data_IF_505914402484
#
_entry.id   IF_505914402484
#
_cell.length_a   1.000
_cell.length_b   1.000
_cell.length_c   1.000
_cell.angle_alpha   90.00
_cell.angle_beta   90.00
_cell.angle_gamma   90.00
#
_symmetry.space_group_name_H-M   'P 1'
#
loop_
_entity.id
_entity.type
_entity.pdbx_description
1 polymer ?
#
# COMPACT_ATOMS: atom_id res chain seq x y z
N UNK A 1 -14.56 9.31 8.59
CA UNK A 1 -13.62 8.54 8.04
C UNK A 1 -14.42 7.09 8.31
N UNK A 2 -14.93 6.79 7.07
CA UNK A 2 -15.46 4.76 7.82
C UNK A 2 -13.87 4.10 7.58
N UNK A 3 -13.57 3.88 9.04
CA UNK A 3 -12.81 2.86 9.19
C UNK A 3 -12.80 1.44 8.40
N UNK A 4 -12.32 1.80 7.33
CA UNK A 4 -12.09 0.54 6.59
C UNK A 4 -11.54 -1.22 6.91
N UNK A 5 -11.21 -0.92 8.02
CA UNK A 5 -10.27 -2.07 8.88
C UNK A 5 -11.56 -2.56 9.20
N UNK A 6 -11.10 -3.94 9.29
CA UNK A 6 -11.66 -5.04 9.85
C UNK A 6 -10.95 -5.00 11.43
N UNK A 7 -11.85 -4.86 12.38
CA UNK A 7 -11.42 -4.49 13.86
C UNK A 7 -11.02 -6.16 14.56
N UNK A 8 -10.32 -6.71 15.75
CA UNK A 8 -10.67 -7.33 16.41
C UNK A 8 -11.81 -8.26 17.05
N UNK A 9 -12.92 -7.11 17.23
CA UNK A 9 -14.44 -7.32 17.35
C UNK A 9 -14.97 -8.06 16.26
N UNK A 10 -15.14 -7.55 14.62
CA UNK A 10 -15.75 -7.95 14.01
C UNK A 10 -15.16 -9.49 13.44
N UNK A 11 -13.70 -9.84 13.76
CA UNK A 11 -13.22 -10.78 13.49
C UNK A 11 -13.86 -11.61 14.82
N UNK A 12 -13.72 -11.46 15.69
CA UNK A 12 -15.01 -12.24 16.83
C UNK A 12 -15.93 -12.84 16.44
N UNK A 13 -16.77 -11.93 15.64
CA UNK A 13 -18.34 -11.72 15.26
C UNK A 13 -17.93 -12.78 14.42
N UNK A 14 -16.88 -12.92 13.34
CA UNK A 14 -16.74 -14.03 12.33
C UNK A 14 -16.37 -15.28 12.88
N UNK A 15 -15.40 -15.68 13.20
CA UNK A 15 -15.47 -16.81 13.72
C UNK A 15 -16.35 -17.21 14.57
N UNK A 16 -17.48 -17.02 15.38
CA UNK A 16 -18.40 -17.59 16.06
C UNK A 16 -19.55 -18.12 15.07
N UNK A 17 -19.21 -16.84 13.88
CA UNK A 17 -20.30 -17.70 12.81
C UNK A 17 -19.72 -18.59 12.02
N UNK A 18 -18.59 -19.15 12.06
CA UNK A 18 -17.92 -20.26 11.33
C UNK A 18 -18.25 -21.62 11.29
N UNK A 19 -19.16 -22.13 10.66
CA UNK A 19 -19.86 -23.38 10.28
C UNK A 19 -20.99 -23.12 11.04
N UNK A 20 -21.62 -22.11 11.35
CA UNK A 20 -22.94 -21.73 12.17
C UNK A 20 -23.81 -20.73 11.61
N UNK A 21 -25.12 -20.93 11.85
CA UNK A 21 -25.53 -19.73 11.75
C UNK A 21 -26.95 -19.27 13.03
N UNK A 22 -26.64 -17.74 13.10
CA UNK A 22 -26.84 -17.37 14.62
C UNK A 22 -27.46 -15.68 14.60
N UNK A 23 -28.53 -15.98 15.49
CA UNK A 23 -29.18 -14.69 15.61
C UNK A 23 -27.68 -13.73 16.53
N UNK A 24 -28.38 -12.50 16.04
CA UNK A 24 -28.02 -11.73 16.93
C UNK A 24 -27.76 -11.84 18.55
N UNK A 25 -28.91 -12.06 19.37
CA UNK A 25 -28.86 -12.85 20.77
C UNK A 25 -27.90 -13.77 21.14
N UNK A 26 -27.67 -14.77 20.31
CA UNK A 26 -26.52 -16.27 19.89
C UNK A 26 -25.80 -15.09 20.11
N UNK A 27 -25.42 -14.37 19.24
CA UNK A 27 -23.81 -13.96 18.90
C UNK A 27 -23.45 -13.07 20.22
N UNK A 28 -24.30 -12.12 20.81
CA UNK A 28 -23.77 -11.50 22.24
C UNK A 28 -23.76 -12.57 23.23
N UNK A 29 -24.60 -13.62 23.43
CA UNK A 29 -23.88 -14.52 24.56
C UNK A 29 -23.14 -15.61 24.64
N UNK A 30 -22.06 -15.62 22.85
CA UNK A 30 -20.70 -15.94 22.56
C UNK A 30 -19.30 -14.73 22.85
N UNK A 31 -19.58 -13.44 22.47
CA UNK A 31 -18.98 -12.47 22.54
C UNK A 31 -18.45 -12.47 24.23
N UNK A 32 -17.53 -11.49 24.29
CA UNK A 32 -17.24 -11.16 25.59
C UNK A 32 -18.35 -10.24 26.60
N UNK A 33 -18.14 -10.32 27.96
CA UNK A 33 -19.41 -9.65 28.48
C UNK A 33 -18.98 -8.41 28.61
N UNK A 34 -20.28 -7.55 28.51
CA UNK A 34 -20.52 -6.40 28.56
C UNK A 34 -20.92 -6.00 27.03
N UNK A 35 -20.84 -6.61 25.90
CA UNK A 35 -21.44 -6.87 24.58
C UNK A 35 -22.97 -6.19 24.16
N UNK A 36 -23.42 -4.87 23.82
CA UNK A 36 -24.57 -4.41 23.84
C UNK A 36 -24.92 -5.11 22.47
N UNK A 37 -25.97 -5.19 22.07
CA UNK A 37 -27.16 -5.56 21.26
C UNK A 37 -27.17 -4.96 19.80
N UNK A 38 -26.54 -3.38 20.12
CA UNK A 38 -26.50 -2.06 19.28
C UNK A 38 -25.75 -2.15 18.30
N UNK A 39 -24.24 -2.74 18.90
CA UNK A 39 -22.62 -2.85 18.64
C UNK A 39 -22.71 -4.42 17.95
N UNK A 40 -23.51 -4.91 18.32
CA UNK A 40 -23.58 -6.45 17.42
C UNK A 40 -24.13 -6.09 15.84
N UNK A 41 -25.24 -5.22 15.92
CA UNK A 41 -26.63 -5.31 14.90
C UNK A 41 -25.79 -3.87 14.19
N UNK A 42 -25.22 -3.23 14.38
CA UNK A 42 -24.20 -2.56 13.54
C UNK A 42 -23.39 -3.22 13.15
N UNK A 43 -22.61 -3.81 13.57
CA UNK A 43 -21.33 -4.23 12.55
C UNK A 43 -21.23 -5.56 12.37
N UNK A 44 -22.60 -6.34 12.58
CA UNK A 44 -23.20 -7.05 11.12
C UNK A 44 -23.69 -6.57 10.12
N UNK A 45 -24.33 -5.33 9.90
CA UNK A 45 -24.53 -4.45 8.67
C UNK A 45 -23.68 -3.97 8.13
N UNK A 46 -22.62 -3.82 9.00
CA UNK A 46 -20.87 -2.96 8.27
C UNK A 46 -20.63 -4.36 7.48
N UNK A 47 -20.61 -5.52 8.00
CA UNK A 47 -19.70 -6.62 7.74
C UNK A 47 -21.22 -7.17 6.38
N UNK A 48 -21.79 -7.00 6.19
CA UNK A 48 -22.93 -7.49 5.17
C UNK A 48 -22.73 -6.74 4.02
N UNK A 49 -22.43 -5.49 4.25
CA UNK A 49 -22.25 -4.35 3.34
C UNK A 49 -20.57 -4.63 2.19
N UNK A 50 -20.11 -5.72 2.85
CA UNK A 50 -18.61 -6.27 2.40
C UNK A 50 -18.69 -7.67 2.01
N UNK A 51 -20.05 -7.58 1.92
CA UNK A 51 -20.10 -9.32 1.65
C UNK A 51 -19.36 -10.16 2.76
N UNK A 52 -19.18 -10.06 3.41
CA UNK A 52 -18.53 -10.68 4.91
C UNK A 52 -19.35 -11.87 5.49
N UNK A 53 -20.64 -11.67 6.06
CA UNK A 53 -22.19 -11.95 6.33
C UNK A 53 -22.48 -11.98 5.40
N UNK A 54 -23.91 -12.85 5.43
CA UNK A 54 -25.39 -12.56 5.39
C UNK A 54 -26.14 -12.94 6.01
N UNK A 55 -27.57 -12.29 5.80
CA UNK A 55 -28.75 -12.53 6.38
C UNK A 55 -29.16 -13.45 5.54
N UNK A 56 -29.65 -14.74 6.81
CA UNK A 56 -30.58 -15.62 6.08
C UNK A 56 -32.41 -15.04 6.19
N UNK A 57 -33.17 -15.08 5.62
CA UNK A 57 -34.67 -15.00 5.93
C UNK A 57 -34.52 -16.83 6.28
N UNK A 58 -35.25 -16.67 7.40
CA UNK A 58 -35.78 -17.43 7.93
C UNK A 58 -37.15 -18.33 7.64
N UNK A 59 -37.36 -18.07 6.20
CA UNK A 59 -38.17 -18.82 5.40
C UNK A 59 -39.45 -18.97 5.92
N UNK A 60 -40.01 -17.74 6.74
CA UNK A 60 -41.53 -17.49 6.80
C UNK A 60 -42.51 -17.10 5.70
N UNK A 61 -41.93 -17.80 4.60
CA UNK A 61 -42.94 -17.60 3.28
C UNK A 61 -43.97 -18.75 3.64
N UNK A 62 -44.83 -17.16 4.11
CA UNK A 62 -46.58 -17.24 4.02
C UNK A 62 -46.85 -17.43 3.12
N UNK A 63 -47.11 -18.49 2.28
CA UNK A 63 -47.45 -18.00 0.65
C UNK A 63 -48.89 -18.53 0.31
N UNK A 64 -49.65 -17.04 1.54
CA UNK A 64 -50.83 -16.83 1.52
C UNK A 64 -50.74 -15.25 1.18
N UNK A 65 -51.34 -15.25 0.06
CA UNK A 65 -51.66 -13.73 -0.35
C UNK A 65 -53.15 -13.23 0.35
N UNK A 66 -52.49 -12.16 1.11
CA UNK A 66 -53.55 -11.19 1.08
C UNK A 66 -53.27 -9.71 1.01
N UNK A 67 -53.92 -8.92 0.56
CA UNK A 67 -53.70 -7.38 -0.13
C UNK A 67 -54.16 -6.99 0.88
N UNK A 68 -53.33 -6.34 1.38
CA UNK A 68 -53.77 -5.48 2.76
C UNK A 68 -52.49 -4.71 3.33
N UNK A 69 -52.30 -3.71 2.73
CA UNK A 69 -51.49 -2.44 2.66
C UNK A 69 -51.31 -2.04 5.15
N UNK A 70 -50.63 -2.75 5.14
CA UNK A 70 -50.32 -2.22 6.47
C UNK A 70 -48.79 -2.25 7.04
N UNK A 71 -48.61 -0.74 7.59
CA UNK A 71 -47.14 -0.11 7.52
C UNK A 71 -46.69 -0.98 8.38
N UNK A 72 -45.92 -1.87 7.96
CA UNK A 72 -44.97 -3.28 8.64
C UNK A 72 -43.18 -2.59 8.79
N UNK A 73 -43.36 -1.23 9.66
CA UNK A 73 -42.59 -0.80 10.46
C UNK A 73 -41.37 -0.91 11.27
N UNK A 74 -42.22 -2.43 12.26
CA UNK A 74 -41.35 -3.10 12.65
C UNK A 74 -41.56 -4.72 12.76
N UNK A 75 -41.13 -5.27 12.02
CA UNK A 75 -40.83 -6.66 11.46
C UNK A 75 -39.48 -6.85 12.55
N UNK A 76 -39.66 -7.83 13.62
CA UNK A 76 -39.16 -7.85 14.54
C UNK A 76 -37.89 -8.89 14.08
N UNK A 77 -36.96 -7.95 13.83
CA UNK A 77 -35.49 -8.10 13.32
C UNK A 77 -34.32 -9.09 14.68
N UNK A 78 -35.14 -9.83 15.47
CA UNK A 78 -34.82 -10.20 16.40
C UNK A 78 -34.35 -11.94 16.23
N UNK A 79 -35.06 -12.36 15.29
CA UNK A 79 -34.83 -13.83 14.76
C UNK A 79 -33.78 -14.11 13.45
N UNK A 80 -33.43 -12.65 12.88
CA UNK A 80 -32.52 -12.84 11.48
C UNK A 80 -31.42 -13.55 12.12
N UNK A 81 -31.19 -14.74 11.43
CA UNK A 81 -29.96 -15.61 11.25
C UNK A 81 -28.68 -14.74 10.17
N UNK A 82 -27.83 -14.96 10.99
CA UNK A 82 -26.46 -14.50 10.33
C UNK A 82 -25.37 -15.70 9.84
N UNK A 83 -24.95 -15.72 8.26
CA UNK A 83 -24.07 -16.48 7.73
C UNK A 83 -22.81 -16.24 7.52
N UNK A 84 -21.82 -16.80 7.46
CA UNK A 84 -20.58 -16.34 6.74
C UNK A 84 -20.75 -16.67 5.42
N UNK A 85 -20.57 -15.48 4.67
CA UNK A 85 -20.43 -16.22 3.13
C UNK A 85 -18.66 -16.32 2.45
N UNK A 86 -18.89 -16.74 1.35
CA UNK A 86 -17.40 -17.55 0.97
C UNK A 86 -16.18 -15.90 0.99
N UNK A 87 -16.79 -15.21 1.21
CA UNK A 87 -15.70 -13.91 1.49
C UNK A 87 -15.44 -13.63 2.77
N UNK A 88 -15.89 -14.11 3.68
CA UNK A 88 -16.50 -13.86 5.23
C UNK A 88 -15.27 -14.94 5.46
N UNK A 89 -15.72 -16.41 5.15
CA UNK A 89 -15.03 -17.88 5.56
C UNK A 89 -13.63 -17.42 4.61
N UNK A 90 -12.97 -16.69 3.52
CA UNK A 90 -11.94 -16.55 3.38
C UNK A 90 -10.62 -15.65 4.17
N UNK A 91 -11.29 -14.74 4.47
CA UNK A 91 -10.91 -13.50 5.65
C UNK A 91 -10.77 -14.32 6.93
N UNK A 92 -10.66 -15.43 7.65
CA UNK A 92 -10.93 -16.08 8.95
C UNK A 92 -9.88 -17.58 8.29
N UNK A 93 -9.21 -17.37 6.61
CA UNK A 93 -8.65 -18.15 6.79
C UNK A 93 -7.33 -17.76 6.54
N UNK A 94 -6.95 -16.53 6.08
CA UNK A 94 -5.92 -15.80 6.22
C UNK A 94 -5.64 -15.45 7.60
N UNK A 95 -4.39 -15.97 7.69
CA UNK A 95 -3.77 -16.21 9.16
C UNK A 95 -3.70 -14.66 9.49
N UNK A 96 -4.50 -14.37 10.64
CA UNK A 96 -4.62 -12.76 10.75
C UNK A 96 -3.30 -12.39 12.27
N UNK A 97 -2.30 -12.53 11.56
CA UNK A 97 -0.85 -11.99 11.89
C UNK A 97 -0.43 -11.65 11.00
N UNK A 98 0.30 -10.34 11.85
CA UNK A 98 1.14 -9.22 10.91
C UNK A 98 2.29 -10.01 10.11
N UNK A 99 2.38 -11.24 11.37
CA UNK A 99 4.00 -12.44 10.70
C UNK A 99 3.17 -12.94 9.59
N UNK A 100 2.07 -13.31 9.53
CA UNK A 100 1.15 -13.80 8.40
C UNK A 100 1.20 -13.29 7.16
N UNK A 101 0.69 -12.06 6.83
CA UNK A 101 0.81 -11.25 5.84
C UNK A 101 2.15 -10.85 5.28
N UNK A 102 2.97 -10.58 6.21
CA UNK A 102 4.28 -10.30 5.87
C UNK A 102 5.13 -11.81 5.61
N UNK A 103 4.23 -12.58 5.59
CA UNK A 103 5.07 -14.46 5.52
C UNK A 103 4.77 -14.26 3.79
N UNK A 104 3.71 -13.78 3.41
CA UNK A 104 3.43 -14.06 2.06
C UNK A 104 3.91 -12.81 0.88
N UNK A 105 4.42 -11.76 1.70
CA UNK A 105 5.29 -10.81 0.73
C UNK A 105 7.16 -11.17 0.84
N UNK A 106 7.00 -11.66 1.83
CA UNK A 106 9.14 -12.01 1.90
C UNK A 106 8.92 -13.54 1.31
N UNK A 107 9.57 -13.70 0.35
CA UNK A 107 10.17 -15.19 0.01
C UNK A 107 10.84 -16.06 1.29
N UNK A 108 11.03 -17.28 1.87
CA UNK A 108 11.72 -17.81 3.06
C UNK A 108 13.63 -16.96 2.84
N UNK A 109 14.08 -17.27 2.34
CA UNK A 109 14.83 -17.24 2.22
C UNK A 109 15.61 -15.62 2.03
N UNK A 110 14.90 -15.00 2.19
CA UNK A 110 15.06 -12.86 1.94
C UNK A 110 14.92 -12.86 3.59
N UNK A 111 13.63 -13.92 4.32
CA UNK A 111 13.56 -13.69 5.45
C UNK A 111 14.61 -14.03 6.66
N UNK A 112 15.01 -15.24 6.09
CA UNK A 112 15.93 -15.59 6.95
C UNK A 112 17.59 -14.98 6.72
N UNK A 113 17.44 -14.30 5.68
CA UNK A 113 18.42 -13.39 5.85
C UNK A 113 18.80 -12.03 6.19
N UNK A 114 17.30 -11.42 6.65
CA UNK A 114 16.99 -10.52 7.00
C UNK A 114 16.90 -11.01 8.84
N UNK A 115 16.83 -12.06 8.98
CA UNK A 115 16.97 -12.56 10.57
C UNK A 115 18.55 -12.67 11.33
N UNK A 116 18.82 -12.69 10.34
CA UNK A 116 20.71 -13.43 10.49
C UNK A 116 21.37 -11.69 10.10
N UNK A 117 21.07 -10.87 9.85
CA UNK A 117 21.95 -9.47 9.41
C UNK A 117 21.63 -8.90 11.14
N UNK A 118 21.68 -9.32 12.04
CA UNK A 118 21.10 -8.25 13.41
C UNK A 118 21.15 -7.21 13.36
N UNK A 119 20.06 -6.85 12.29
CA UNK A 119 19.86 -5.05 12.64
C UNK A 119 18.36 -5.23 13.60
N UNK A 120 18.64 -3.61 13.94
CA UNK A 120 17.21 -2.97 14.88
C UNK A 120 15.89 -3.82 14.23
N UNK A 121 14.71 -3.97 14.98
CA UNK A 121 13.18 -3.72 14.28
C UNK A 121 12.78 -3.15 13.76
N UNK A 122 12.87 -1.59 13.96
CA UNK A 122 12.62 -1.03 12.58
C UNK A 122 13.09 -0.68 11.92
N UNK A 123 14.20 -1.29 11.58
CA UNK A 123 15.42 -1.33 10.39
C UNK A 123 14.63 -2.18 9.60
N UNK A 124 14.47 -3.56 10.44
CA UNK A 124 13.94 -5.03 9.52
C UNK A 124 12.51 -4.64 8.93
N UNK A 125 11.72 -4.05 9.39
CA UNK A 125 10.88 -3.61 9.09
C UNK A 125 10.47 -2.88 7.85
N UNK A 126 11.56 -1.81 7.85
CA UNK A 126 11.61 -0.60 6.38
C UNK A 126 12.43 -1.82 5.41
N UNK A 127 13.67 -2.62 5.52
CA UNK A 127 13.94 -3.29 4.71
C UNK A 127 13.29 -4.22 3.90
N UNK A 128 11.91 -5.09 4.66
CA UNK A 128 11.15 -5.50 4.25
C UNK A 128 9.91 -4.87 3.30
N UNK A 129 9.78 -3.68 3.77
CA UNK A 129 9.04 -2.81 2.86
C UNK A 129 9.77 -2.10 1.64
N UNK A 130 10.96 -1.90 1.65
CA UNK A 130 12.06 -1.95 0.63
C UNK A 130 11.86 -3.51 -0.67
N UNK A 131 12.21 -4.15 0.23
CA UNK A 131 12.41 -5.49 -0.64
C UNK A 131 11.02 -5.78 -1.37
N UNK A 132 9.66 -5.57 -0.62
CA UNK A 132 8.54 -5.97 -1.85
C UNK A 132 8.25 -4.50 -2.77
N UNK A 133 9.07 -2.94 -2.40
CA UNK A 133 8.91 -2.28 -3.51
C UNK A 133 9.88 -2.46 -4.50
N UNK A 134 11.28 -3.08 -4.11
CA UNK A 134 12.05 -2.98 -5.10
C UNK A 134 11.39 -4.88 -6.39
N UNK A 135 10.92 -5.43 -5.52
CA UNK A 135 10.24 -6.34 -6.24
C UNK A 135 8.88 -6.38 -7.24
N UNK A 136 8.02 -5.59 -6.61
CA UNK A 136 6.75 -4.63 -7.65
C UNK A 136 7.18 -4.05 -8.15
N UNK A 137 8.50 -2.88 -8.37
CA UNK A 137 8.48 -2.11 -9.60
C UNK A 137 9.87 -3.09 -10.55
N UNK A 138 10.18 -3.76 -10.19
CA UNK A 138 11.20 -4.62 -10.49
C UNK A 138 12.77 -4.02 -10.51
N UNK A 139 12.92 -2.51 -11.14
CA UNK A 139 14.27 -1.77 -10.88
C UNK A 139 13.86 -0.30 -10.36
N UNK A 140 14.81 0.08 -9.43
CA UNK A 140 14.96 1.50 -8.72
C UNK A 140 15.69 1.93 -8.70
N UNK A 141 16.41 3.44 -8.96
CA UNK A 141 16.98 3.89 -8.06
C UNK A 141 17.06 4.11 -6.27
N UNK A 142 18.31 4.77 -6.40
CA UNK A 142 18.11 4.91 -4.46
C UNK A 142 17.44 5.82 -4.14
N UNK A 143 17.01 7.10 -4.80
CA UNK A 143 16.27 8.19 -4.79
C UNK A 143 14.63 7.54 -4.75
N UNK A 144 14.37 6.69 -5.98
CA UNK A 144 13.15 5.96 -5.97
C UNK A 144 12.51 5.35 -4.88
N UNK A 145 13.60 4.88 -4.53
CA UNK A 145 13.62 3.74 -3.16
C UNK A 145 13.39 4.69 -2.08
N UNK A 146 14.47 5.22 -1.71
CA UNK A 146 13.96 6.29 -0.78
C UNK A 146 12.74 7.07 -0.46
N UNK A 147 12.52 7.59 -1.28
CA UNK A 147 10.82 8.26 -2.28
C UNK A 147 10.00 7.34 -1.69
N UNK A 148 10.22 6.30 -1.94
CA UNK A 148 9.15 5.32 -1.88
C UNK A 148 8.42 4.19 -0.65
N UNK A 149 10.10 4.14 0.34
CA UNK A 149 9.75 3.50 1.70
C UNK A 149 9.93 3.98 2.54
N UNK A 150 10.33 4.99 2.36
CA UNK A 150 11.02 5.80 4.20
C UNK A 150 9.13 6.43 4.65
N UNK A 151 8.98 7.32 3.75
CA UNK A 151 7.69 7.85 4.33
C UNK A 151 6.17 6.78 4.32
N UNK A 152 6.61 5.41 4.19
CA UNK A 152 5.58 4.54 4.41
C UNK A 152 6.16 3.77 5.97
N UNK A 153 6.95 3.96 6.48
CA UNK A 153 7.73 3.57 7.47
C UNK A 153 7.58 3.97 8.69
N UNK A 154 7.66 4.26 10.03
CA UNK A 154 7.66 4.64 11.35
C UNK A 154 9.31 4.35 11.19
N UNK A 155 10.17 5.28 11.29
CA UNK A 155 11.67 4.92 11.62
C UNK A 155 12.29 5.77 12.73
N UNK A 156 13.16 4.90 13.39
CA UNK A 156 13.52 5.91 14.34
C UNK A 156 14.72 6.79 13.94
N UNK A 157 15.01 6.86 12.49
CA UNK A 157 15.77 7.48 12.17
C UNK A 157 15.31 9.29 11.46
N UNK A 158 16.33 10.25 11.70
CA UNK A 158 15.77 10.99 11.64
C UNK A 158 15.01 11.74 9.53
N UNK A 159 15.92 11.08 9.17
CA UNK A 159 15.68 10.79 7.37
C UNK A 159 15.83 10.11 6.84
N UNK A 160 15.54 9.74 5.40
CA UNK A 160 15.67 8.98 4.68
C UNK A 160 17.54 8.73 3.77
N UNK A 161 18.06 9.63 4.46
CA UNK A 161 19.70 9.06 4.16
C UNK A 161 20.27 8.45 5.46
N UNK A 162 20.03 9.04 6.57
CA UNK A 162 20.23 8.04 8.07
C UNK A 162 19.98 6.95 7.58
N UNK A 163 18.72 6.67 7.77
CA UNK A 163 18.38 5.16 7.12
C UNK A 163 19.32 4.33 6.42
N UNK A 164 19.19 4.89 5.50
CA UNK A 164 19.94 4.53 3.74
C UNK A 164 21.52 4.10 4.65
N UNK A 165 22.20 5.07 4.32
CA UNK A 165 23.35 4.79 4.85
C UNK A 165 24.02 4.31 5.99
N UNK A 166 23.44 4.77 7.42
CA UNK A 166 23.33 3.80 8.50
C UNK A 166 22.82 2.32 9.31
N UNK A 167 21.74 2.03 8.06
CA UNK A 167 21.20 0.51 8.23
C UNK A 167 20.95 -0.18 6.84
N UNK A 168 20.24 0.60 5.77
CA UNK A 168 19.66 0.04 4.70
C UNK A 168 20.56 -0.58 3.79
N UNK A 169 21.93 0.27 3.22
CA UNK A 169 22.49 -0.01 2.04
C UNK A 169 23.26 -1.29 2.06
N UNK A 170 23.90 -1.68 3.00
CA UNK A 170 24.70 -2.66 3.00
C UNK A 170 23.48 -4.38 3.27
N UNK A 171 22.85 -3.81 4.10
CA UNK A 171 21.91 -5.06 4.46
C UNK A 171 21.05 -5.42 3.18
N UNK A 172 21.00 -4.63 2.77
CA UNK A 172 19.73 -4.72 1.23
C UNK A 172 20.76 -5.40 0.27
N UNK A 173 21.94 -4.72 -0.11
CA UNK A 173 22.83 -4.91 -0.93
C UNK A 173 23.15 -6.78 -0.68
N UNK A 174 22.51 -7.37 0.69
CA UNK A 174 23.06 -8.57 0.83
C UNK A 174 22.17 -9.51 0.53
N UNK A 175 20.85 -9.34 0.49
CA UNK A 175 19.78 -9.81 0.39
C UNK A 175 19.27 -10.55 -0.93
N UNK A 176 19.09 -11.90 -0.91
CA UNK A 176 19.01 -12.72 -1.43
C UNK A 176 18.19 -12.10 -2.91
N UNK A 177 18.30 -11.94 -4.06
CA UNK A 177 17.51 -11.58 -5.24
C UNK A 177 17.73 -10.03 -5.56
N UNK A 178 18.56 -9.53 -4.27
CA UNK A 178 18.52 -8.08 -5.18
C UNK A 178 19.94 -7.86 -5.65
N UNK A 179 19.87 -6.95 -6.64
CA UNK A 179 21.21 -6.60 -7.36
C UNK A 179 21.23 -4.98 -7.28
N UNK A 180 22.78 -4.76 -6.09
CA UNK A 180 22.63 -3.56 -5.64
C UNK A 180 23.12 -2.29 -7.46
N UNK A 181 23.03 -2.72 -8.03
CA UNK A 181 23.66 -2.17 -9.48
C UNK A 181 25.07 -1.61 -9.39
N UNK A 182 25.38 -0.83 -9.59
CA UNK A 182 27.04 -0.28 -9.45
C UNK A 182 27.01 1.46 -10.68
N UNK A 183 28.09 2.13 -10.32
CA UNK A 183 28.62 3.36 -10.79
C UNK A 183 27.98 3.65 -12.34
N UNK A 184 27.86 2.63 -13.16
CA UNK A 184 27.58 2.42 -14.58
C UNK A 184 26.50 2.64 -14.95
N UNK A 185 25.66 1.63 -13.61
CA UNK A 185 24.07 0.94 -13.75
C UNK A 185 23.60 1.45 -12.51
N UNK A 186 23.09 2.66 -11.95
CA UNK A 186 22.53 3.02 -10.52
C UNK A 186 21.73 2.35 -10.35
N UNK A 187 20.89 1.48 -11.10
CA UNK A 187 19.71 0.94 -11.10
C UNK A 187 19.61 -0.73 -9.99
N UNK A 188 18.83 -0.39 -8.85
CA UNK A 188 18.75 -1.89 -8.09
C UNK A 188 17.54 -2.56 -9.05
N UNK A 189 18.32 -3.71 -8.78
CA UNK A 189 17.02 -5.08 -8.84
C UNK A 189 16.50 -6.10 -8.42
N UNK A 190 15.31 -6.09 -8.47
CA UNK A 190 14.98 -7.29 -8.43
C UNK A 190 15.33 -8.55 -9.10
N UNK A 191 16.14 -9.61 -8.83
CA UNK A 191 16.81 -10.91 -9.45
C UNK A 191 16.10 -12.05 -9.17
N UNK A 192 14.64 -12.29 -9.61
CA UNK A 192 13.84 -13.29 -9.14
C UNK A 192 12.65 -13.43 -10.41
N UNK A 193 12.40 -14.56 -10.69
CA UNK A 193 11.03 -15.13 -11.48
C UNK A 193 9.85 -14.71 -10.50
N UNK A 194 9.30 -13.35 -11.01
CA UNK A 194 7.78 -12.75 -10.48
C UNK A 194 6.98 -13.84 -10.39
N UNK A 195 7.01 -14.54 -11.16
CA UNK A 195 6.02 -15.84 -11.64
C UNK A 195 5.99 -16.62 -10.52
N UNK A 196 7.40 -17.32 -10.50
CA UNK A 196 7.52 -18.71 -9.32
C UNK A 196 7.59 -18.30 -8.09
N UNK A 197 7.09 -17.21 -7.47
CA UNK A 197 7.31 -16.32 -6.42
C UNK A 197 5.96 -15.56 -5.81
N UNK A 198 5.04 -16.70 -7.02
CA UNK A 198 3.28 -16.51 -6.52
C UNK A 198 2.85 -14.77 -6.82
N UNK A 199 3.54 -13.90 -7.36
CA UNK A 199 3.09 -13.08 -8.06
C UNK A 199 2.61 -13.54 -9.20
N UNK A 200 1.27 -13.02 -9.50
CA UNK A 200 -0.09 -14.27 -10.75
C UNK A 200 0.84 -13.25 -12.23
N UNK A 201 1.32 -14.38 -12.93
CA UNK A 201 1.76 -13.63 -14.31
C UNK A 201 0.32 -14.41 -14.88
N UNK A 202 -0.56 -13.62 -15.17
CA UNK A 202 -1.34 -13.53 -16.56
C UNK A 202 -2.81 -13.34 -16.80
N UNK A 203 -3.34 -11.99 -16.02
CA UNK A 203 -4.17 -10.99 -15.94
C UNK A 203 -3.25 -9.95 -16.75
N UNK A 204 -3.77 -9.28 -18.09
CA UNK A 204 -3.30 -7.80 -18.35
C UNK A 204 -3.36 -7.02 -17.27
N UNK A 205 -2.45 -6.34 -16.41
CA UNK A 205 -2.25 -5.70 -15.34
C UNK A 205 -3.51 -4.74 -15.73
N UNK A 206 -4.42 -5.06 -15.02
CA UNK A 206 -5.26 -3.74 -14.52
C UNK A 206 -4.21 -3.31 -13.16
N UNK A 207 -3.55 -2.52 -13.43
CA UNK A 207 -2.49 -1.56 -12.66
C UNK A 207 -3.34 -1.06 -11.42
N UNK A 208 -3.13 -2.22 -10.06
CA UNK A 208 -3.61 -1.92 -9.04
C UNK A 208 -2.99 -0.77 -7.90
N UNK A 209 -1.95 -0.30 -9.17
CA UNK A 209 -1.13 1.24 -8.69
C UNK A 209 -2.05 2.30 -9.24
N UNK A 210 -3.14 2.40 -9.89
CA UNK A 210 -4.07 3.70 -10.31
C UNK A 210 -4.73 3.32 -8.64
N UNK A 211 -4.05 4.83 -8.15
CA UNK A 211 -5.02 5.08 -7.01
C UNK A 211 -6.18 5.59 -7.56
N UNK A 212 -6.92 5.60 -6.76
CA UNK A 212 -8.33 5.84 -7.39
C UNK A 212 -8.56 6.96 -7.53
N UNK A 213 -9.00 7.50 -8.95
CA UNK A 213 -9.09 9.07 -9.37
C UNK A 213 -10.33 9.38 -8.96
N UNK A 214 -9.83 10.51 -7.73
CA UNK A 214 -10.66 11.31 -7.53
C UNK A 214 -11.51 12.29 -8.61
N UNK A 215 -12.85 12.29 -8.28
CA UNK A 215 -13.81 12.25 -9.46
C UNK A 215 -13.01 13.63 -9.85
N UNK A 216 -12.75 14.90 -9.71
CA UNK A 216 -12.09 16.36 -10.15
C UNK A 216 -10.80 16.44 -10.25
N UNK A 217 -9.70 15.59 -9.47
CA UNK A 217 -8.65 15.95 -9.32
C UNK A 217 -7.66 15.44 -10.72
N UNK A 218 -7.51 15.13 -11.57
CA UNK A 218 -6.69 14.26 -11.96
C UNK A 218 -6.21 12.89 -11.54
N UNK A 219 -4.90 12.47 -12.20
CA UNK A 219 -4.18 11.18 -11.68
C UNK A 219 -3.42 11.28 -10.48
N UNK A 220 -4.20 10.82 -9.35
CA UNK A 220 -3.18 11.04 -8.46
C UNK A 220 -1.84 10.06 -8.20
N UNK A 221 -0.83 10.12 -7.92
CA UNK A 221 0.48 9.60 -8.00
C UNK A 221 0.84 9.01 -6.75
N UNK A 222 1.30 8.15 -6.10
CA UNK A 222 1.47 7.62 -4.88
C UNK A 222 2.73 8.14 -4.91
N UNK A 223 4.27 8.06 -5.03
CA UNK A 223 5.33 8.89 -5.04
C UNK A 223 6.29 9.14 -6.72
N UNK A 224 7.23 9.11 -6.35
CA UNK A 224 8.16 9.20 -7.60
C UNK A 224 8.14 8.71 -8.44
N UNK A 225 8.01 7.01 -8.40
CA UNK A 225 8.36 5.93 -9.28
C UNK A 225 6.85 5.78 -9.95
N UNK A 226 5.99 6.07 -9.07
CA UNK A 226 5.17 5.67 -9.92
C UNK A 226 4.25 6.96 -11.03
N UNK A 227 5.10 8.16 -11.17
CA UNK A 227 5.11 9.08 -11.57
C UNK A 227 5.95 9.09 -13.13
N UNK A 228 6.56 8.68 -12.69
CA UNK A 228 7.89 8.11 -13.77
C UNK A 228 7.73 6.57 -14.49
N UNK A 229 6.85 5.45 -13.79
CA UNK A 229 6.46 4.17 -14.40
C UNK A 229 5.07 4.70 -15.73
N UNK A 230 4.44 5.62 -14.60
CA UNK A 230 3.63 5.98 -15.80
C UNK A 230 3.21 7.02 -16.57
N UNK A 231 4.17 7.86 -16.81
CA UNK A 231 4.85 8.88 -17.78
C UNK A 231 5.72 7.98 -18.73
N UNK A 232 5.91 6.86 -18.89
CA UNK A 232 7.05 6.10 -19.30
C UNK A 232 8.17 6.81 -20.07
N UNK A 233 8.62 7.49 -18.87
CA UNK A 233 10.13 7.78 -19.48
C UNK A 233 10.99 6.73 -19.47
N UNK A 234 11.91 7.16 -20.07
CA UNK A 234 13.06 6.44 -20.38
C UNK A 234 14.42 6.53 -19.39
N UNK A 235 15.28 5.48 -19.23
CA UNK A 235 15.95 5.06 -18.16
C UNK A 235 16.92 6.40 -18.00
N UNK A 236 17.74 7.03 -18.83
CA UNK A 236 18.08 7.94 -18.84
C UNK A 236 17.52 8.93 -18.42
N UNK A 237 16.15 9.51 -18.32
CA UNK A 237 15.11 10.50 -18.20
C UNK A 237 14.81 10.14 -16.56
N UNK A 238 14.42 8.83 -16.13
CA UNK A 238 14.39 8.15 -14.92
C UNK A 238 15.15 8.28 -13.60
N UNK A 239 16.48 8.36 -14.30
CA UNK A 239 18.18 8.71 -13.23
C UNK A 239 17.83 10.74 -13.23
N UNK A 240 17.46 11.01 -14.51
CA UNK A 240 17.48 12.58 -14.20
C UNK A 240 16.76 12.96 -13.43
N UNK A 241 15.66 12.33 -13.34
CA UNK A 241 14.23 13.11 -12.32
C UNK A 241 14.58 12.14 -11.17
N UNK A 242 15.21 11.60 -11.05
CA UNK A 242 15.35 10.75 -10.00
C UNK A 242 16.89 12.02 -8.91
N UNK A 243 17.84 12.08 -9.90
CA UNK A 243 18.77 12.92 -9.34
C UNK A 243 17.94 14.74 -9.14
N UNK A 244 17.44 15.13 -9.90
CA UNK A 244 16.66 16.05 -9.08
C UNK A 244 15.78 16.14 -8.41
N UNK A 245 15.10 15.59 -8.11
CA UNK A 245 14.27 15.20 -6.89
C UNK A 245 14.80 14.26 -5.55
N UNK A 246 16.19 14.12 -5.42
CA UNK A 246 16.81 13.68 -4.30
C UNK A 246 17.67 15.27 -3.82
N UNK A 247 18.22 16.16 -5.47
CA UNK A 247 18.51 17.50 -4.77
C UNK A 247 17.86 17.98 -4.12
N UNK A 248 16.33 18.37 -4.10
CA UNK A 248 15.14 18.75 -3.31
C UNK A 248 15.35 18.38 -2.42
N UNK A 249 14.58 16.73 -2.27
CA UNK A 249 14.88 16.65 -0.83
C UNK A 249 15.68 16.98 0.12
N UNK A 250 17.20 16.69 -0.16
CA UNK A 250 18.18 17.26 0.89
C UNK A 250 18.04 18.19 1.11
N UNK A 251 17.77 19.05 0.21
CA UNK A 251 17.85 20.81 0.95
C UNK A 251 16.28 21.47 1.13
N UNK A 252 15.34 20.46 1.06
CA UNK A 252 13.71 21.18 1.57
C UNK A 252 13.74 21.92 0.39
N UNK A 253 13.81 22.74 -0.02
CA UNK A 253 14.00 23.49 -1.27
C UNK A 253 15.05 23.76 -2.06
N UNK A 254 14.48 24.32 -3.64
CA UNK A 254 15.85 24.15 -4.44
C UNK A 254 15.01 25.11 -5.79
N UNK A 255 16.31 25.76 -6.57
CA UNK A 255 15.65 26.71 -7.64
C UNK A 255 15.60 25.66 -9.17
N UNK A 256 15.38 26.27 -10.03
CA UNK A 256 14.61 25.32 -10.92
C UNK A 256 16.47 25.35 -11.60
N UNK A 257 16.89 25.93 -11.94
CA UNK A 257 18.21 25.47 -12.01
C UNK A 257 19.26 24.51 -11.53
N UNK A 258 18.78 24.83 -9.97
CA UNK A 258 19.92 23.21 -9.26
C UNK A 258 19.22 22.43 -9.51
N UNK A 259 18.28 22.26 -10.02
CA UNK A 259 17.28 20.92 -10.34
C UNK A 259 17.64 20.65 -11.83
N UNK A 260 17.92 21.79 -12.48
CA UNK A 260 18.31 21.31 -13.85
C UNK A 260 19.65 20.83 -13.97
N UNK A 261 20.72 21.61 -13.19
CA UNK A 261 22.04 20.98 -12.75
C UNK A 261 22.55 19.69 -12.09
N UNK A 262 21.32 19.37 -10.85
CA UNK A 262 20.78 18.11 -10.52
C UNK A 262 20.86 16.62 -11.55
N UNK A 263 19.94 17.14 -12.44
CA UNK A 263 19.61 16.29 -13.33
C UNK A 263 20.48 16.27 -14.18
N UNK A 264 20.94 16.86 -14.70
CA UNK A 264 22.43 16.68 -15.63
C UNK A 264 23.33 16.29 -14.98
N UNK A 265 24.20 16.10 -13.93
CA UNK A 265 24.57 15.60 -13.44
C UNK A 265 24.36 14.35 -13.28
N UNK A 266 23.63 14.03 -12.78
CA UNK A 266 23.14 12.62 -12.67
C UNK A 266 23.37 11.35 -13.44
N UNK A 267 23.20 11.58 -14.91
CA UNK A 267 23.56 11.14 -16.21
C UNK A 267 25.21 10.88 -16.75
N UNK A 268 25.58 9.51 -16.26
CA UNK A 268 26.94 9.57 -16.73
C UNK A 268 27.10 8.53 -18.38
N UNK A 269 25.78 8.08 -19.14
CA UNK A 269 25.59 7.49 -19.86
C UNK A 269 24.34 7.70 -20.62
N UNK A 270 23.95 8.11 -21.58
CA UNK A 270 22.85 8.93 -22.34
C UNK A 270 22.16 9.99 -21.55
N UNK A 271 22.82 11.45 -21.80
CA UNK A 271 22.21 11.97 -20.89
C UNK A 271 21.02 12.76 -21.79
N UNK A 272 19.80 12.75 -20.91
CA UNK A 272 18.26 13.09 -21.74
C UNK A 272 18.29 14.53 -22.39
N UNK A 273 17.52 14.69 -23.68
CA UNK A 273 17.72 16.24 -24.21
C UNK A 273 17.75 17.26 -23.32
N UNK A 274 18.30 18.15 -23.57
CA UNK A 274 18.15 19.57 -22.83
C UNK A 274 17.02 19.95 -23.06
N UNK A 275 16.12 20.35 -23.92
CA UNK A 275 14.81 19.78 -24.29
C UNK A 275 13.65 19.69 -23.27
N UNK A 276 13.78 17.89 -23.01
CA UNK A 276 13.34 17.18 -21.88
C UNK A 276 13.25 18.25 -20.74
N UNK A 277 14.60 18.04 -20.29
CA UNK A 277 15.45 18.66 -18.91
C UNK A 277 14.27 19.94 -18.49
N UNK A 278 14.49 20.84 -19.72
CA UNK A 278 13.91 22.41 -19.73
C UNK A 278 12.26 22.46 -19.22
N UNK A 279 11.62 21.30 -20.39
CA UNK A 279 10.22 21.01 -20.44
C UNK A 279 9.44 20.24 -20.05
N UNK A 280 9.98 19.17 -19.70
CA UNK A 280 9.45 18.17 -19.38
C UNK A 280 9.68 17.40 -18.06
N UNK A 281 10.83 17.59 -17.46
CA UNK A 281 11.31 17.60 -15.81
C UNK A 281 10.39 18.21 -14.95
N UNK A 282 9.67 19.32 -15.62
CA UNK A 282 9.20 20.03 -14.34
C UNK A 282 7.88 19.32 -14.29
N UNK A 283 7.17 19.07 -15.49
CA UNK A 283 5.91 18.74 -15.53
C UNK A 283 5.94 17.09 -14.23
N UNK A 284 6.91 16.39 -14.74
CA UNK A 284 6.79 15.22 -14.17
C UNK A 284 7.30 15.62 -12.54
N UNK A 285 7.60 16.41 -12.19
CA UNK A 285 8.22 16.98 -10.76
C UNK A 285 6.58 17.50 -9.61
N UNK A 286 5.62 17.78 -10.46
CA UNK A 286 4.86 18.77 -10.59
C UNK A 286 3.37 17.55 -10.31
N UNK A 287 3.44 16.71 -10.58
CA UNK A 287 2.82 15.38 -11.04
C UNK A 287 3.23 14.68 -9.35
N UNK A 288 3.99 15.00 -8.41
CA UNK A 288 5.06 14.15 -7.36
C UNK A 288 3.71 15.01 -6.09
N UNK A 289 3.40 13.71 -5.42
CA UNK A 289 2.60 15.34 -4.40
C UNK A 289 3.13 15.26 -3.49
N UNK A 290 4.45 15.33 -2.97
CA UNK A 290 5.24 15.54 -2.17
C UNK A 290 5.93 17.00 -2.09
N UNK A 291 5.96 16.97 -3.56
CA UNK A 291 6.69 18.45 -4.83
C UNK A 291 6.20 19.37 -4.70
N UNK A 292 6.35 20.86 -4.26
CA UNK A 292 5.23 22.07 -4.76
C UNK A 292 6.28 22.78 -5.07
N UNK A 293 5.47 23.75 -6.10
CA UNK A 293 6.30 24.24 -6.88
C UNK A 293 5.93 25.77 -6.40
N UNK A 294 6.55 26.94 -6.17
CA UNK A 294 6.33 28.06 -4.73
C UNK A 294 5.73 29.21 -5.77
N UNK A 295 6.75 29.10 -6.34
CA UNK A 295 6.78 30.12 -7.75
C UNK A 295 7.54 29.79 -9.33
N UNK A 296 7.82 30.71 -10.05
CA UNK A 296 8.27 30.06 -11.29
C UNK A 296 9.78 29.82 -11.04
N UNK A 297 10.34 30.18 -10.04
CA UNK A 297 12.02 29.44 -9.91
C UNK A 297 11.98 28.34 -8.53
N UNK A 298 11.19 28.67 -7.80
CA UNK A 298 11.22 27.76 -6.61
C UNK A 298 10.82 26.55 -6.35
N UNK A 299 10.92 25.53 -5.81
CA UNK A 299 10.45 24.16 -5.15
C UNK A 299 10.77 24.03 -4.41
N UNK A 300 9.85 23.12 -3.34
CA UNK A 300 9.73 22.83 -1.99
C UNK A 300 9.37 21.00 -2.17
N UNK A 301 10.10 20.40 -1.07
CA UNK A 301 9.58 19.19 -0.83
C UNK A 301 8.72 19.52 0.79
N UNK A 302 7.60 18.98 0.33
CA UNK A 302 6.54 19.12 1.59
C UNK A 302 6.78 17.75 2.49
N UNK A 303 7.43 18.46 3.49
CA UNK A 303 7.56 17.02 4.83
C UNK A 303 6.17 17.90 5.29
N UNK A 304 5.55 16.57 5.87
CA UNK A 304 4.77 16.31 6.38
C UNK A 304 4.65 16.97 8.02
N UNK A 305 4.22 17.98 8.33
CA UNK A 305 4.91 18.29 9.47
C UNK A 305 3.33 17.33 10.19
N UNK A 306 4.14 16.56 10.94
CA UNK A 306 3.59 15.34 11.86
C UNK A 306 3.15 16.03 13.09
#
# INVERSE_FOLDING_TARGET
MNDTKLTDFDRSILARLRGRRLTITELIGRLSAGTDRETVSRRLALLADNDLVRELDDGGGSDDGDDSGGNSDDVDDENARYALTESGRRVLQSPNTAAADEAVDLPPNVREALSQASVGVDCTETLKHAFTFLREWGEVTIPELKAGVFPETTTGYRDADEWWDDCARDVFAELPRVDPGNESDPFWRYVGDSAADGTAEDEPRRDGRAVLRSRDDGPQYANLTHVLVSRKVTREERVAAAAAFDALRRRGEATTDELRAAASSGTTRGRPSETWIRDDLFGLLVDVPSVERLDADRWRLRTDES
#
